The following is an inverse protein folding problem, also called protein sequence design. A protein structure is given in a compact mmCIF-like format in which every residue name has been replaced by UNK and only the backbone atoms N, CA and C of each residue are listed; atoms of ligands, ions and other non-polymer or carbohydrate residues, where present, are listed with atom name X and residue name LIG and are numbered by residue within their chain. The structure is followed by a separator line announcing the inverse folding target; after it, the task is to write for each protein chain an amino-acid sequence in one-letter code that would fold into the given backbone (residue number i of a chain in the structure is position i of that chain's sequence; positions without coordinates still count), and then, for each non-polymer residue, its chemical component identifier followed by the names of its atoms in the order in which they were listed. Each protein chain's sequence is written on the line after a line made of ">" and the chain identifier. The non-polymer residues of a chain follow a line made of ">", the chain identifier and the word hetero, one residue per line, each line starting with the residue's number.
data_IF_340419030950
#
_entry.id   IF_340419030950
#
_cell.length_a   1.000
_cell.length_b   1.000
_cell.length_c   1.000
_cell.angle_alpha   90.00
_cell.angle_beta   90.00
_cell.angle_gamma   90.00
#
_symmetry.space_group_name_H-M   'P 1'
#
loop_
_entity.id
_entity.type
_entity.pdbx_description
1 polymer ?
#
# COMPACT_ATOMS: atom_id res chain seq x y z
N UNK A 1 -16.95 -7.55 -10.36
CA UNK A 1 -15.79 -7.45 -9.35
C UNK A 1 -15.98 -6.06 -8.78
N UNK A 2 -14.93 -5.97 -7.93
CA UNK A 2 -15.31 -4.80 -7.08
C UNK A 2 -14.51 -3.95 -7.85
N UNK A 3 -14.19 -3.91 -8.79
CA UNK A 3 -13.23 -2.55 -9.80
C UNK A 3 -14.82 -1.38 -10.49
N UNK A 4 -15.90 -1.83 -10.26
CA UNK A 4 -16.88 -0.86 -10.56
C UNK A 4 -17.73 -0.35 -9.46
N UNK A 5 -17.62 -0.85 -8.34
CA UNK A 5 -18.87 -0.13 -7.40
C UNK A 5 -18.19 1.40 -7.00
N UNK A 6 -16.99 1.86 -6.56
CA UNK A 6 -16.37 3.02 -6.34
C UNK A 6 -16.15 3.61 -7.79
N UNK A 7 -16.26 3.05 -9.07
CA UNK A 7 -16.44 3.97 -10.01
C UNK A 7 -17.60 4.40 -10.21
N UNK A 8 -18.76 3.60 -10.32
CA UNK A 8 -20.47 3.70 -10.45
C UNK A 8 -20.68 5.15 -9.09
N UNK A 9 -20.00 4.78 -8.28
CA UNK A 9 -20.02 5.96 -6.74
C UNK A 9 -19.94 7.78 -7.01
N UNK A 10 -18.43 7.29 -7.72
CA UNK A 10 -17.88 8.57 -8.65
C UNK A 10 -18.80 9.23 -9.22
N UNK A 11 -19.54 8.51 -10.63
CA UNK A 11 -20.08 8.69 -11.53
C UNK A 11 -21.37 9.44 -11.13
N UNK A 12 -22.38 8.45 -9.97
CA UNK A 12 -23.23 8.80 -9.24
C UNK A 12 -23.16 10.18 -8.82
N UNK A 13 -22.00 10.63 -8.32
CA UNK A 13 -22.25 11.91 -7.03
C UNK A 13 -21.54 12.89 -7.22
N UNK A 14 -20.33 12.69 -8.21
CA UNK A 14 -19.95 13.89 -8.93
C UNK A 14 -19.70 13.90 -10.85
N UNK A 15 -20.07 13.05 -10.96
CA UNK A 15 -19.85 13.14 -12.38
C UNK A 15 -19.05 12.16 -13.50
N UNK A 16 -19.34 12.00 -14.66
CA UNK A 16 -18.63 11.31 -15.72
C UNK A 16 -17.23 11.16 -15.37
N UNK A 17 -16.67 10.10 -15.43
CA UNK A 17 -14.83 9.55 -15.53
C UNK A 17 -14.27 10.24 -17.18
N UNK A 18 -13.39 10.96 -17.29
CA UNK A 18 -13.24 11.56 -19.05
C UNK A 18 -12.98 9.99 -19.57
N UNK A 19 -12.58 10.21 -20.50
CA UNK A 19 -11.95 9.12 -21.66
C UNK A 19 -10.74 9.32 -21.17
N UNK A 20 -10.06 7.39 -20.77
CA UNK A 20 -8.41 7.75 -20.71
C UNK A 20 -8.53 8.07 -18.90
N UNK A 21 -9.03 7.89 -17.79
CA UNK A 21 -8.82 8.04 -16.95
C UNK A 21 -9.64 7.21 -16.01
N UNK A 22 -8.31 6.92 -14.88
CA UNK A 22 -8.41 6.07 -13.99
C UNK A 22 -8.62 6.20 -12.38
N UNK A 23 -9.92 5.60 -11.90
CA UNK A 23 -9.94 5.95 -10.13
C UNK A 23 -8.92 5.34 -9.31
N UNK A 24 -8.39 6.71 -9.10
CA UNK A 24 -7.27 6.08 -7.96
C UNK A 24 -7.85 6.44 -6.46
N UNK A 25 -7.81 5.72 -5.21
CA UNK A 25 -7.74 5.79 -4.43
C UNK A 25 -7.00 6.79 -3.48
N UNK A 26 -7.31 7.95 -2.77
CA UNK A 26 -6.30 8.86 -2.23
C UNK A 26 -6.31 8.62 -0.73
N UNK A 27 -7.44 7.69 -0.36
CA UNK A 27 -7.07 6.51 0.98
C UNK A 27 -5.99 5.62 0.73
N UNK A 28 -5.94 5.06 -0.10
CA UNK A 28 -4.70 3.69 0.28
C UNK A 28 -6.35 2.52 -0.09
N UNK A 29 -7.31 3.03 0.17
CA UNK A 29 -8.45 1.19 0.73
C UNK A 29 -8.93 0.92 -0.21
N UNK A 30 -8.77 0.00 -1.14
CA UNK A 30 -9.08 -0.60 -2.46
C UNK A 30 -10.96 -1.19 -2.13
N UNK A 31 -11.48 -1.08 -0.88
CA UNK A 31 -12.78 -1.56 -0.35
C UNK A 31 -13.80 -0.45 -0.79
N UNK A 32 -13.09 1.33 -0.50
CA UNK A 32 -13.75 2.56 -0.15
C UNK A 32 -14.73 2.63 -1.68
N UNK A 33 -15.77 3.49 -1.18
CA UNK A 33 -16.43 4.11 -2.76
C UNK A 33 -16.86 5.48 -1.92
N UNK A 34 -16.19 6.01 -1.24
CA UNK A 34 -16.84 7.31 -1.05
C UNK A 34 -16.33 8.27 -2.03
N UNK A 35 -16.89 8.76 -2.68
CA UNK A 35 -16.57 9.38 -3.85
C UNK A 35 -15.40 10.47 -3.64
N UNK A 36 -15.66 11.41 -2.66
CA UNK A 36 -14.76 11.89 -1.97
C UNK A 36 -13.19 11.65 -1.68
N UNK A 37 -13.24 10.51 -1.69
CA UNK A 37 -11.62 9.76 -1.88
C UNK A 37 -11.60 9.42 -3.42
N UNK A 38 -11.71 9.23 -4.00
CA UNK A 38 -11.69 9.35 -5.49
C UNK A 38 -10.67 9.89 -6.28
N UNK A 39 -10.21 10.21 -6.96
CA UNK A 39 -9.46 11.13 -7.89
C UNK A 39 -9.44 10.36 -9.57
N UNK A 40 -9.93 10.92 -10.59
CA UNK A 40 -9.64 10.41 -11.76
C UNK A 40 -8.59 11.10 -12.25
N UNK A 41 -7.60 10.29 -12.63
CA UNK A 41 -6.20 10.55 -12.73
C UNK A 41 -5.95 9.43 -14.14
N UNK A 42 -4.89 10.14 -14.91
CA UNK A 42 -4.21 9.46 -16.01
C UNK A 42 -3.52 8.18 -15.10
N UNK A 43 -3.26 6.93 -16.35
CA UNK A 43 -2.26 5.95 -15.98
C UNK A 43 -1.37 6.18 -15.60
N UNK A 44 -0.65 6.84 -15.85
CA UNK A 44 0.82 7.46 -15.34
C UNK A 44 0.85 8.00 -13.87
N UNK A 45 -0.20 8.96 -13.34
CA UNK A 45 -0.45 9.39 -12.21
C UNK A 45 -0.64 8.49 -11.59
N UNK A 46 -1.83 7.26 -11.68
CA UNK A 46 -1.87 6.39 -10.88
C UNK A 46 -0.76 5.34 -10.52
N UNK A 47 -0.03 4.87 -11.59
CA UNK A 47 1.13 4.48 -11.66
C UNK A 47 2.31 5.22 -10.71
N UNK A 48 2.20 6.63 -10.08
CA UNK A 48 3.36 7.18 -9.66
C UNK A 48 3.00 6.91 -8.25
N UNK A 49 1.97 7.40 -7.94
CA UNK A 49 1.02 7.34 -6.80
C UNK A 49 1.41 6.03 -6.23
N UNK A 50 0.83 4.55 -7.03
CA UNK A 50 0.82 3.49 -6.53
C UNK A 50 2.40 2.78 -6.34
N UNK A 51 2.78 3.96 -6.82
CA UNK A 51 4.93 3.21 -6.90
C UNK A 51 5.84 4.39 -6.76
N UNK A 52 5.56 4.79 -5.57
CA UNK A 52 6.71 6.15 -5.47
C UNK A 52 7.83 6.10 -5.60
N UNK A 53 8.28 5.92 -6.84
CA UNK A 53 10.11 5.71 -6.91
C UNK A 53 10.85 6.08 -6.27
N UNK A 54 10.65 7.33 -5.88
CA UNK A 54 11.45 8.63 -5.26
C UNK A 54 10.67 8.87 -4.21
N UNK A 55 10.55 7.46 -3.34
CA UNK A 55 9.90 7.57 -1.94
C UNK A 55 11.53 7.82 -1.01
N UNK A 56 11.07 8.80 -0.02
CA UNK A 56 12.49 8.66 1.33
C UNK A 56 12.36 7.91 2.28
N UNK A 57 10.77 7.23 1.86
CA UNK A 57 10.26 6.29 3.18
C UNK A 57 10.07 5.20 2.74
N UNK A 58 9.79 4.02 3.20
CA UNK A 58 9.10 2.90 2.86
C UNK A 58 7.84 2.61 3.15
N UNK A 59 6.99 1.49 2.45
CA UNK A 59 5.88 1.79 2.79
C UNK A 59 5.06 1.58 4.45
N UNK A 60 5.68 1.54 4.95
CA UNK A 60 5.66 1.85 6.39
C UNK A 60 6.18 2.48 7.03
N UNK A 61 6.62 3.51 6.91
CA UNK A 61 7.08 4.96 7.13
C UNK A 61 8.99 4.79 7.75
N UNK A 62 9.42 3.73 6.99
CA UNK A 62 11.00 4.01 7.63
C UNK A 62 11.65 4.17 6.84
N UNK A 63 12.42 5.60 7.03
CA UNK A 63 13.65 5.81 6.08
C UNK A 63 14.63 5.19 5.40
N UNK A 64 14.68 5.17 4.12
CA UNK A 64 15.77 5.03 2.99
C UNK A 64 16.85 5.39 3.69
N UNK A 65 17.70 5.14 4.28
CA UNK A 65 19.41 5.54 4.82
C UNK A 65 20.22 4.30 4.23
N UNK A 66 21.54 4.93 3.85
CA UNK A 66 22.67 3.54 3.55
C UNK A 66 22.30 2.57 4.50
N UNK A 67 22.86 2.77 5.65
CA UNK A 67 22.15 1.73 7.18
C UNK A 67 20.89 0.73 6.87
N UNK A 68 19.52 1.50 6.45
CA UNK A 68 18.29 0.81 6.59
C UNK A 68 17.70 0.09 4.86
N UNK A 69 19.01 0.71 4.64
CA UNK A 69 18.85 -0.15 3.10
C UNK A 69 19.41 -1.29 2.24
N UNK A 70 19.23 -1.50 1.35
CA UNK A 70 19.75 -2.67 0.29
C UNK A 70 18.85 -3.15 -0.67
N UNK A 71 19.93 -3.05 -1.63
CA UNK A 71 19.21 -3.29 -2.97
C UNK A 71 19.18 -4.97 -3.27
N UNK A 72 17.87 -5.49 -3.98
CA UNK A 72 17.87 -6.55 -4.59
C UNK A 72 17.13 -6.54 -5.82
N UNK A 73 17.86 -6.90 -6.94
CA UNK A 73 18.04 -6.56 -8.52
C UNK A 73 17.90 -4.76 -8.55
N UNK A 74 16.86 -4.51 -9.15
CA UNK A 74 16.20 -3.11 -9.18
C UNK A 74 15.30 -3.02 -7.88
N UNK A 75 15.06 -3.17 -7.19
CA UNK A 75 14.27 -3.49 -5.98
C UNK A 75 15.01 -2.40 -4.74
N UNK A 76 14.55 -1.56 -4.07
CA UNK A 76 15.09 -1.25 -3.05
C UNK A 76 14.07 -1.80 -1.71
N UNK A 77 14.89 -2.25 -0.91
CA UNK A 77 14.47 -2.91 0.45
C UNK A 77 14.47 -2.17 1.20
N UNK A 78 13.81 -1.98 2.42
CA UNK A 78 14.16 -1.77 3.69
C UNK A 78 14.34 -2.83 4.67
N UNK A 79 15.51 -2.61 5.41
CA UNK A 79 16.32 -3.58 6.26
C UNK A 79 15.11 -4.09 7.03
N UNK A 80 14.63 -2.84 7.87
CA UNK A 80 14.12 -3.06 8.91
C UNK A 80 12.68 -4.09 9.19
N UNK A 81 11.79 -3.34 7.88
CA UNK A 81 10.95 -4.38 7.29
C UNK A 81 11.62 -6.18 6.84
N UNK A 82 12.42 -6.41 6.99
CA UNK A 82 12.96 -7.33 6.88
C UNK A 82 13.49 -8.22 8.17
N UNK A 83 13.99 -7.47 8.66
CA UNK A 83 14.07 -7.97 10.56
C UNK A 83 12.84 -8.04 10.89
N UNK A 84 11.55 -7.54 10.68
CA UNK A 84 10.41 -7.39 11.56
C UNK A 84 9.99 -8.86 10.90
N UNK A 85 9.56 -8.91 9.66
CA UNK A 85 9.66 -9.89 8.38
C UNK A 85 10.28 -11.24 9.53
N UNK A 86 11.24 -11.22 9.26
CA UNK A 86 12.39 -12.54 9.80
C UNK A 86 11.34 -12.67 11.10
N UNK A 87 11.40 -11.93 12.04
CA UNK A 87 11.02 -12.46 13.83
C UNK A 87 9.66 -13.14 13.67
N UNK A 88 9.18 -12.59 13.05
CA UNK A 88 7.26 -13.02 12.32
C UNK A 88 7.35 -14.65 12.19
N UNK A 89 8.15 -14.61 11.40
CA UNK A 89 8.48 -16.29 10.83
C UNK A 89 8.97 -16.84 11.96
N UNK A 90 10.25 -16.62 12.57
CA UNK A 90 10.85 -16.99 13.37
C UNK A 90 9.36 -17.52 14.94
N UNK A 91 9.20 -16.36 15.16
CA UNK A 91 7.62 -16.73 16.22
C UNK A 91 7.00 -17.85 15.43
N UNK A 92 6.43 -17.66 14.12
CA UNK A 92 5.54 -18.83 13.35
C UNK A 92 6.16 -20.39 13.38
N UNK A 93 7.68 -20.44 13.15
CA UNK A 93 8.06 -21.56 13.50
C UNK A 93 7.93 -22.11 14.74
N UNK A 94 8.05 -21.08 15.63
CA UNK A 94 8.31 -21.51 17.16
C UNK A 94 6.32 -21.62 17.64
N UNK A 95 5.73 -21.24 17.26
CA UNK A 95 4.25 -21.63 17.32
C UNK A 95 4.17 -20.53 18.23
N UNK A 96 4.71 -20.02 18.35
CA UNK A 96 4.34 -18.37 19.39
C UNK A 96 3.61 -17.62 18.63
N UNK A 97 3.15 -17.12 17.51
CA UNK A 97 2.10 -16.80 16.64
C UNK A 97 1.27 -17.51 15.77
N UNK A 98 0.20 -17.23 15.60
CA UNK A 98 -0.74 -17.80 14.58
C UNK A 98 -0.63 -17.63 12.97
N UNK A 99 -1.17 -17.44 12.12
CA UNK A 99 -1.16 -17.45 10.27
C UNK A 99 -1.16 -15.85 10.81
N UNK A 100 -0.70 -15.43 9.69
CA UNK A 100 -0.72 -13.86 9.64
C UNK A 100 -2.31 -13.59 9.21
N UNK A 101 -2.84 -13.90 8.50
CA UNK A 101 -4.03 -13.70 7.90
C UNK A 101 -5.07 -13.26 9.40
N UNK A 102 -4.60 -13.79 10.56
CA UNK A 102 -5.64 -13.74 11.83
C UNK A 102 -6.00 -12.25 12.11
N UNK A 103 -4.20 -12.01 11.77
CA UNK A 103 -3.99 -10.73 13.01
C UNK A 103 -2.80 -9.71 11.99
N UNK A 104 -3.78 -9.37 10.70
CA UNK A 104 -3.13 -7.97 9.64
C UNK A 104 -2.87 -6.68 10.40
N UNK A 105 -3.58 -6.60 11.24
CA UNK A 105 -3.62 -5.37 12.35
C UNK A 105 -2.08 -4.65 12.79
N UNK A 106 -1.79 -5.79 13.59
CA UNK A 106 -0.53 -6.33 14.55
C UNK A 106 0.64 -5.59 13.71
N UNK A 107 1.03 -6.64 12.72
CA UNK A 107 2.06 -5.76 11.34
C UNK A 107 1.87 -4.90 11.06
N UNK A 108 0.94 -3.66 11.49
CA UNK A 108 1.09 -2.49 10.69
C UNK A 108 1.18 -1.94 11.88
N UNK A 109 0.72 -2.16 13.47
CA UNK A 109 0.98 -1.23 14.69
C UNK A 109 2.87 -1.07 15.09
N UNK A 110 3.49 -2.41 14.87
CA UNK A 110 4.31 -2.56 14.82
C UNK A 110 5.89 -1.66 14.04
N UNK A 111 5.23 -1.27 13.13
CA UNK A 111 6.35 -1.07 12.02
C UNK A 111 6.00 0.38 11.55
N UNK A 112 5.40 0.82 12.33
CA UNK A 112 4.95 2.74 12.66
C UNK A 112 5.78 3.06 13.47
N UNK A 113 5.96 2.78 14.60
CA UNK A 113 6.88 3.35 15.77
C UNK A 113 8.34 3.57 15.69
#
# INVERSE_FOLDING_TARGET
>A
GPAMAHRWSYEAMVGLIPEGLHIDHLCSVRACVNPYHLDPVTPRVNVQRSRPTRSTHCNHGHEFTAANTYWLGRKRTCRECNRIASVYKNAQKAGVLGPLSTERRFYRRLVTA
#
